data_IF_976847275743
#
_entry.id   IF_976847275743
#
_cell.length_a   1.000
_cell.length_b   1.000
_cell.length_c   1.000
_cell.angle_alpha   90.00
_cell.angle_beta   90.00
_cell.angle_gamma   90.00
#
_symmetry.space_group_name_H-M   'P 1'
#
loop_
_entity.id
_entity.type
_entity.pdbx_description
1 polymer ?
#
# COMPACT_ATOMS: atom_id res chain seq x y z
N UNK A 1 -28.38 -15.45 -10.31
CA UNK A 1 -26.99 -15.04 -10.45
C UNK A 1 -25.92 -14.46 -11.38
N UNK A 2 -25.59 -12.83 -11.27
CA UNK A 2 -25.24 -12.58 -12.56
C UNK A 2 -24.70 -13.27 -13.96
N UNK A 3 -25.16 -12.76 -14.90
CA UNK A 3 -24.56 -12.77 -16.29
C UNK A 3 -23.22 -11.74 -16.24
N UNK A 4 -23.19 -10.81 -15.42
CA UNK A 4 -22.61 -9.90 -16.11
C UNK A 4 -21.35 -9.84 -14.72
N UNK A 5 -19.80 -9.47 -15.45
CA UNK A 5 -19.02 -9.47 -14.36
C UNK A 5 -19.05 -8.14 -13.35
N UNK A 6 -18.17 -8.70 -12.27
CA UNK A 6 -18.16 -7.06 -11.17
C UNK A 6 -17.55 -6.06 -11.57
N UNK A 7 -17.95 -5.34 -11.35
CA UNK A 7 -17.29 -4.01 -11.35
C UNK A 7 -16.01 -3.38 -11.17
N UNK A 8 -15.00 -3.05 -12.27
CA UNK A 8 -13.74 -2.14 -11.24
C UNK A 8 -13.67 -1.17 -10.85
N UNK A 9 -13.78 -1.13 -9.45
CA UNK A 9 -13.54 0.39 -8.42
C UNK A 9 -12.28 0.91 -8.76
N UNK A 10 -11.23 0.32 -9.32
CA UNK A 10 -10.00 0.92 -9.87
C UNK A 10 -9.66 -0.03 -10.88
N UNK A 11 -8.25 0.27 -11.78
CA UNK A 11 -7.85 -0.37 -12.49
C UNK A 11 -6.09 0.07 -12.52
N UNK A 12 -5.35 -0.71 -12.73
CA UNK A 12 -3.91 0.23 -12.59
C UNK A 12 -3.31 -0.67 -14.25
N UNK A 13 -2.29 0.41 -14.22
CA UNK A 13 -1.21 -0.34 -15.75
C UNK A 13 -0.14 0.19 -15.10
N UNK A 14 0.66 -1.28 -15.89
CA UNK A 14 2.11 -1.99 -15.32
C UNK A 14 2.66 -1.11 -16.68
N UNK A 15 2.18 -0.65 -17.30
CA UNK A 15 3.13 0.42 -18.37
C UNK A 15 3.30 2.04 -17.86
N UNK A 16 2.59 2.11 -17.12
CA UNK A 16 2.69 3.75 -16.69
C UNK A 16 3.49 3.59 -15.04
N UNK A 17 4.32 4.74 -14.33
CA UNK A 17 5.02 4.66 -13.34
C UNK A 17 3.98 4.84 -12.40
N UNK A 18 3.87 3.99 -10.92
CA UNK A 18 2.51 3.95 -10.01
C UNK A 18 2.77 5.47 -10.16
N UNK A 19 3.98 6.15 -9.49
CA UNK A 19 3.30 7.71 -9.55
C UNK A 19 2.84 8.28 -10.20
N UNK A 20 2.40 8.37 -11.12
CA UNK A 20 1.69 8.95 -11.57
C UNK A 20 0.26 8.61 -12.29
N UNK A 21 -0.36 7.15 -11.49
CA UNK A 21 -1.51 7.00 -11.46
C UNK A 21 -2.49 7.39 -10.95
N UNK A 22 -3.63 8.08 -11.39
CA UNK A 22 -4.28 8.98 -10.22
C UNK A 22 -4.79 7.94 -9.11
N UNK A 23 -5.04 6.72 -9.20
CA UNK A 23 -6.06 5.86 -8.22
C UNK A 23 -4.84 5.61 -7.53
N UNK A 24 -3.64 5.77 -7.07
CA UNK A 24 -2.61 5.35 -6.55
C UNK A 24 -2.05 6.55 -5.64
N UNK A 25 -2.03 6.03 -4.10
CA UNK A 25 -1.48 7.06 -3.44
C UNK A 25 -0.45 6.41 -2.50
N UNK A 26 0.63 7.05 -1.80
CA UNK A 26 1.51 6.07 -0.97
C UNK A 26 1.90 6.81 0.51
N UNK A 27 0.78 7.69 0.49
CA UNK A 27 0.74 8.72 1.73
C UNK A 27 -0.42 8.25 2.54
N UNK A 28 -0.44 8.57 3.44
CA UNK A 28 -1.61 8.05 4.73
C UNK A 28 -1.75 10.15 4.79
N UNK A 29 -3.23 10.51 3.95
CA UNK A 29 -3.31 12.12 4.53
C UNK A 29 -4.51 12.44 4.36
N UNK A 30 -5.12 13.31 5.45
CA UNK A 30 -6.83 13.59 5.45
C UNK A 30 -7.25 14.48 3.76
N UNK A 31 -6.09 15.01 3.17
CA UNK A 31 -6.44 15.30 1.82
C UNK A 31 -6.15 14.72 0.65
N UNK A 32 -5.94 13.76 0.92
CA UNK A 32 -6.15 12.59 -0.11
C UNK A 32 -7.33 12.53 -0.68
N UNK A 33 -7.53 13.06 -2.30
CA UNK A 33 -8.40 13.06 -3.04
C UNK A 33 -9.02 11.67 -3.23
N UNK A 34 -10.63 11.54 -2.88
CA UNK A 34 -11.22 10.45 -3.63
C UNK A 34 -10.96 9.83 -4.57
N UNK A 35 -10.37 9.06 -5.03
CA UNK A 35 -10.58 8.04 -6.75
C UNK A 35 -11.68 7.96 -7.35
N UNK A 36 -13.18 7.41 -6.31
CA UNK A 36 -14.59 7.11 -6.66
C UNK A 36 -14.76 6.24 -5.90
N UNK A 37 -16.33 6.11 -5.90
CA UNK A 37 -17.28 6.09 -4.48
C UNK A 37 -17.70 4.24 -4.90
N UNK A 38 -18.06 3.57 -3.35
CA UNK A 38 -18.70 2.63 -3.89
C UNK A 38 -19.73 2.22 -2.54
N UNK A 39 -20.69 1.50 -2.67
CA UNK A 39 -21.82 1.59 -2.18
C UNK A 39 -21.71 0.49 -1.09
N UNK A 40 -22.47 1.12 -0.03
CA UNK A 40 -22.50 -0.11 1.01
C UNK A 40 -23.46 -1.76 0.56
N UNK A 41 -22.34 -2.50 0.54
CA UNK A 41 -22.65 -4.04 0.17
C UNK A 41 -22.63 -4.26 -1.58
N UNK A 42 -21.96 -3.08 -1.75
CA UNK A 42 -21.49 -3.60 -3.37
C UNK A 42 -20.06 -4.07 -3.70
N UNK A 43 -20.18 -5.07 -4.22
CA UNK A 43 -18.95 -6.21 -4.56
C UNK A 43 -18.04 -5.71 -6.20
N UNK A 44 -17.03 -5.48 -5.41
CA UNK A 44 -16.04 -4.67 -6.63
C UNK A 44 -14.86 -5.40 -6.82
N UNK A 45 -14.30 -5.06 -7.94
CA UNK A 45 -12.78 -5.42 -8.06
C UNK A 45 -11.81 -4.09 -7.67
N UNK A 46 -11.02 -4.43 -7.35
CA UNK A 46 -9.42 -3.08 -7.10
C UNK A 46 -8.57 -3.77 -7.90
N UNK A 47 -7.86 -3.48 -8.72
CA UNK A 47 -6.06 -3.88 -8.80
C UNK A 47 -5.48 -2.88 -8.23
N UNK A 48 -4.14 -3.97 -7.89
CA UNK A 48 -3.20 -3.42 -7.08
C UNK A 48 -1.40 -3.33 -8.27
N UNK A 49 -1.04 -2.58 -7.84
CA UNK A 49 0.38 -2.52 -8.63
C UNK A 49 1.00 -3.23 -6.91
N UNK A 50 2.06 -3.81 -7.48
CA UNK A 50 2.93 -4.15 -6.08
C UNK A 50 3.56 -3.09 -5.45
N UNK A 51 3.65 -3.33 -3.90
CA UNK A 51 4.26 -2.27 -3.33
C UNK A 51 5.28 -1.31 -3.56
N UNK A 52 6.51 -1.23 -4.53
CA UNK A 52 7.67 -0.93 -5.17
C UNK A 52 7.04 -0.09 -5.97
N UNK A 53 5.82 -0.46 -6.77
CA UNK A 53 5.18 0.30 -8.06
C UNK A 53 6.08 -0.10 -9.07
N UNK A 54 6.71 -1.41 -9.07
CA UNK A 54 7.37 -1.98 -10.16
C UNK A 54 8.61 -1.75 -10.53
N UNK A 55 9.54 -0.87 -9.15
CA UNK A 55 10.64 -1.23 -9.03
C UNK A 55 11.83 -2.44 -9.30
N UNK A 56 11.01 -3.95 -8.75
CA UNK A 56 11.46 -4.56 -8.79
C UNK A 56 11.23 -5.69 -9.87
N UNK A 57 12.08 -6.40 -10.78
CA UNK A 57 12.05 -6.45 -11.81
C UNK A 57 12.10 -8.82 -11.72
N UNK A 58 11.43 -9.10 -12.20
CA UNK A 58 11.68 -10.51 -12.95
C UNK A 58 12.83 -10.88 -13.16
N UNK A 59 14.08 -10.87 -12.85
CA UNK A 59 15.12 -11.15 -13.22
C UNK A 59 16.48 -11.87 -11.85
N UNK A 60 17.34 -12.38 -11.85
CA UNK A 60 18.52 -12.77 -11.29
C UNK A 60 19.28 -12.14 -10.31
N UNK A 61 19.36 -11.15 -10.49
CA UNK A 61 20.27 -9.68 -9.82
C UNK A 61 19.09 -9.43 -8.59
N UNK A 62 20.29 -9.19 -7.35
CA UNK A 62 19.53 -8.60 -6.30
C UNK A 62 19.55 -6.63 -6.36
N UNK A 63 20.59 -6.26 -7.01
CA UNK A 63 20.66 -4.96 -7.41
C UNK A 63 19.30 -3.74 -7.18
N UNK A 64 18.61 -4.73 -7.76
CA UNK A 64 17.13 -3.88 -7.53
C UNK A 64 16.38 -3.99 -6.46
N UNK A 65 16.39 -4.74 -5.64
CA UNK A 65 16.58 -5.12 -4.12
C UNK A 65 17.62 -4.17 -3.14
N UNK A 66 18.21 -4.04 -4.06
CA UNK A 66 20.05 -3.11 -3.10
C UNK A 66 19.35 -1.44 -3.06
N UNK A 67 19.24 -1.31 -4.48
CA UNK A 67 18.87 0.36 -4.89
C UNK A 67 17.43 0.63 -5.28
N UNK A 68 16.34 -0.14 -4.65
CA UNK A 68 15.18 0.38 -4.28
C UNK A 68 14.84 1.95 -3.31
N UNK A 69 14.31 2.12 -3.73
CA UNK A 69 13.56 3.90 -3.32
C UNK A 69 12.65 3.60 -2.23
N UNK A 70 12.87 3.38 -1.14
CA UNK A 70 11.69 3.03 0.51
C UNK A 70 11.43 4.42 0.44
N UNK A 71 11.67 5.23 0.02
CA UNK A 71 10.67 6.68 -0.02
C UNK A 71 9.09 6.86 -0.77
N UNK A 72 9.22 5.91 -1.82
CA UNK A 72 8.25 5.98 -2.66
C UNK A 72 6.82 4.66 -2.19
N UNK A 73 7.46 3.75 -1.49
CA UNK A 73 6.14 2.45 -0.69
C UNK A 73 5.47 3.07 0.41
N UNK A 74 4.55 2.72 0.19
CA UNK A 74 3.71 1.35 -0.56
C UNK A 74 3.00 2.33 -1.60
N UNK A 75 2.96 1.88 -3.01
CA UNK A 75 1.39 2.33 -3.49
C UNK A 75 0.11 1.75 -3.21
N UNK A 76 -0.66 2.30 -2.94
CA UNK A 76 -1.73 1.66 -2.32
C UNK A 76 -2.68 2.16 -3.52
N UNK A 77 -4.06 1.64 -3.74
CA UNK A 77 -5.20 1.56 -4.56
C UNK A 77 -6.36 2.39 -4.00
N UNK A 78 -6.43 3.50 -4.09
CA UNK A 78 -7.72 4.42 -3.81
C UNK A 78 -7.33 6.04 -3.32
N UNK A 79 -7.74 6.43 -2.19
CA UNK A 79 -8.71 6.02 -1.47
C UNK A 79 -9.82 6.30 -2.09
N UNK A 80 -11.34 5.39 -1.30
CA UNK A 80 -12.87 5.30 -2.07
C UNK A 80 -13.68 5.70 -0.91
N UNK A 81 -14.54 6.20 -1.54
CA UNK A 81 -15.64 6.73 -0.65
C UNK A 81 -16.72 5.81 -0.39
N UNK A 82 -17.08 5.57 0.54
CA UNK A 82 -17.91 4.50 1.11
C UNK A 82 -19.56 5.69 0.70
N UNK A 83 -20.31 5.38 0.42
CA UNK A 83 -21.83 5.94 0.57
C UNK A 83 -22.25 6.10 1.63
N UNK A 84 -22.53 6.77 2.50
CA UNK A 84 -22.99 7.01 3.60
C UNK A 84 -22.15 6.67 5.01
N UNK A 85 -20.81 6.37 4.77
CA UNK A 85 -19.96 6.13 5.71
C UNK A 85 -19.96 7.80 6.42
N UNK A 86 -19.93 7.63 7.77
CA UNK A 86 -19.46 8.38 8.83
C UNK A 86 -18.33 8.16 9.93
N UNK A 87 -17.62 9.23 10.40
CA UNK A 87 -16.59 9.12 11.58
C UNK A 87 -17.45 8.01 12.69
N UNK A 88 -16.84 7.07 13.16
CA UNK A 88 -17.27 6.10 14.23
C UNK A 88 -17.93 5.34 14.04
N UNK A 89 -18.43 4.84 12.08
CA UNK A 89 -18.79 3.83 11.67
C UNK A 89 -17.60 2.94 12.01
N UNK A 90 -18.13 1.32 11.57
CA UNK A 90 -17.05 0.18 11.16
C UNK A 90 -17.45 0.19 9.72
N UNK A 91 -16.67 -0.49 9.26
CA UNK A 91 -16.39 -0.44 8.09
C UNK A 91 -16.09 -1.88 7.58
N UNK A 92 -17.09 -2.80 7.26
CA UNK A 92 -16.95 -3.98 7.09
C UNK A 92 -16.37 -4.57 5.71
N UNK A 93 -15.50 -4.95 5.87
CA UNK A 93 -14.73 -5.08 4.03
C UNK A 93 -14.55 -7.10 4.21
N UNK A 94 -15.83 -7.41 3.29
CA UNK A 94 -15.56 -8.91 3.05
C UNK A 94 -14.22 -9.16 1.73
N UNK A 95 -13.01 -10.00 1.89
CA UNK A 95 -12.37 -10.50 1.02
C UNK A 95 -12.93 -11.55 0.58
N UNK A 96 -13.56 -11.56 -1.00
CA UNK A 96 -14.07 -12.40 -1.84
C UNK A 96 -13.00 -13.65 -2.28
N UNK A 97 -11.51 -12.83 -2.94
CA UNK A 97 -10.94 -13.11 -3.57
C UNK A 97 -9.59 -12.40 -3.77
N UNK A 98 -8.38 -12.69 -3.83
CA UNK A 98 -7.58 -12.02 -4.25
C UNK A 98 -6.41 -12.82 -5.32
N UNK A 99 -6.23 -12.07 -6.11
CA UNK A 99 -5.06 -13.07 -7.57
C UNK A 99 -4.30 -12.20 -8.29
N UNK A 100 -3.31 -12.67 -8.64
CA UNK A 100 -2.46 -12.22 -9.48
C UNK A 100 -3.23 -11.69 -10.45
N UNK A 101 -2.29 -9.98 -11.02
CA UNK A 101 -2.58 -10.32 -12.63
C UNK A 101 -2.39 -10.94 -13.33
N UNK A 102 -3.01 -11.27 -14.47
CA UNK A 102 -2.83 -12.30 -15.20
C UNK A 102 -1.57 -11.70 -15.97
N UNK A 103 -0.70 -10.60 -16.17
CA UNK A 103 -0.36 -9.97 -17.05
C UNK A 103 0.97 -10.52 -16.31
N UNK A 104 1.53 -10.38 -15.03
CA UNK A 104 2.26 -10.59 -13.83
C UNK A 104 2.04 -11.51 -12.94
N UNK A 105 1.83 -13.22 -13.77
CA UNK A 105 1.52 -14.71 -12.86
C UNK A 105 3.31 -14.85 -11.47
N UNK A 106 3.21 -13.52 -11.25
CA UNK A 106 4.87 -13.51 -10.75
C UNK A 106 5.19 -12.95 -9.29
N UNK A 107 5.96 -13.02 -8.60
CA UNK A 107 6.07 -12.30 -7.37
C UNK A 107 7.40 -12.44 -6.68
N UNK A 108 8.11 -11.86 -5.99
CA UNK A 108 9.35 -11.85 -5.07
C UNK A 108 9.47 -11.79 -3.37
N UNK A 109 10.77 -12.43 -3.24
CA UNK A 109 10.95 -11.95 -1.72
C UNK A 109 12.35 -11.38 -1.88
N UNK A 110 12.45 -10.28 -1.11
CA UNK A 110 14.06 -9.60 -0.53
C UNK A 110 14.39 -9.64 0.40
N UNK A 111 15.62 -9.74 0.57
CA UNK A 111 16.54 -9.43 1.85
C UNK A 111 17.33 -8.30 1.99
N UNK A 112 16.42 -6.95 1.95
CA UNK A 112 17.16 -5.58 2.14
C UNK A 112 18.84 -5.55 2.35
N UNK A 113 19.59 -4.71 1.74
CA UNK A 113 20.84 -4.47 2.32
C UNK A 113 20.71 -3.72 3.63
N UNK A 114 21.45 -4.10 4.58
CA UNK A 114 21.68 -3.13 6.09
C UNK A 114 21.75 -1.92 5.79
N UNK A 115 22.36 -1.35 4.43
CA UNK A 115 22.37 -0.45 4.34
C UNK A 115 21.32 0.38 3.95
N UNK A 116 20.17 -0.23 3.48
CA UNK A 116 19.02 0.66 2.63
C UNK A 116 17.75 -0.36 3.09
N UNK A 117 17.54 -0.12 4.00
CA UNK A 117 15.89 -1.01 4.66
C UNK A 117 16.03 -2.30 5.77
N UNK A 118 17.37 -2.52 6.00
CA UNK A 118 18.09 -4.09 6.45
C UNK A 118 16.63 -4.72 6.49
N UNK A 119 16.52 -5.13 7.62
CA UNK A 119 15.98 -6.64 8.43
C UNK A 119 15.79 -7.39 9.62
N UNK A 120 15.34 -8.30 9.62
CA UNK A 120 15.14 -8.91 11.24
C UNK A 120 16.81 -9.78 11.62
N UNK A 121 17.19 -10.17 10.42
CA UNK A 121 18.75 -11.23 10.58
C UNK A 121 19.55 -9.77 9.71
N UNK A 122 19.28 -8.82 9.78
CA UNK A 122 20.42 -7.86 8.51
C UNK A 122 21.80 -8.13 9.13
N UNK A 123 22.03 -8.04 10.34
CA UNK A 123 23.34 -8.61 11.22
C UNK A 123 24.24 -9.89 10.89
N UNK A 124 23.50 -10.64 10.21
CA UNK A 124 23.70 -12.05 9.40
C UNK A 124 23.99 -12.37 8.55
N UNK A 125 22.66 -11.80 7.74
CA UNK A 125 22.90 -11.89 5.94
C UNK A 125 22.75 -9.83 5.52
N UNK A 126 23.49 -8.98 5.88
CA UNK A 126 23.84 -7.85 5.41
C UNK A 126 23.37 -7.58 4.28
N UNK A 127 23.65 -8.45 3.39
CA UNK A 127 23.29 -8.34 1.85
C UNK A 127 22.57 -8.67 1.26
N UNK A 128 22.16 -7.38 0.08
CA UNK A 128 20.94 -7.76 -0.67
C UNK A 128 20.81 -9.11 -1.26
N UNK A 129 19.37 -9.89 -1.39
CA UNK A 129 18.95 -10.80 -1.95
C UNK A 129 17.38 -10.87 -2.95
N UNK A 130 17.35 -11.58 -3.52
CA UNK A 130 15.96 -11.70 -3.65
C UNK A 130 15.83 -13.23 -4.50
N UNK A 131 14.63 -13.60 -4.35
CA UNK A 131 14.04 -14.96 -4.74
C UNK A 131 12.60 -14.36 -5.56
N UNK A 132 12.80 -14.96 -6.86
CA UNK A 132 11.63 -14.50 -7.51
C UNK A 132 10.34 -15.81 -7.28
N UNK A 133 9.30 -15.96 -7.57
CA UNK A 133 8.13 -16.86 -7.26
C UNK A 133 7.40 -16.77 -8.34
N UNK A 134 7.53 -18.24 -9.23
CA UNK A 134 6.25 -17.91 -10.40
C UNK A 134 4.96 -19.00 -9.87
N UNK A 135 3.76 -18.25 -10.18
CA UNK A 135 2.24 -18.36 -9.91
C UNK A 135 2.14 -19.64 -10.79
N UNK A 136 1.33 -20.61 -10.48
CA UNK A 136 0.43 -21.95 -10.70
C UNK A 136 -0.59 -21.95 -10.11
N UNK A 137 -1.46 -21.39 -10.72
CA UNK A 137 -3.29 -21.60 -9.71
C UNK A 137 -3.08 -20.90 -8.49
N UNK A 138 -3.28 -21.81 -7.77
CA UNK A 138 -2.82 -21.79 -6.10
C UNK A 138 -1.45 -22.01 -5.87
N UNK A 139 -0.45 -22.49 -6.10
CA UNK A 139 0.81 -22.92 -5.77
C UNK A 139 1.69 -21.60 -6.59
N UNK A 140 2.79 -21.41 -5.67
CA UNK A 140 4.13 -21.10 -6.80
C UNK A 140 5.66 -22.23 -6.33
N UNK A 141 6.05 -21.19 -6.52
CA UNK A 141 7.44 -22.17 -6.82
C UNK A 141 8.62 -21.04 -7.29
N UNK A 142 9.62 -21.53 -6.79
CA UNK A 142 11.00 -20.34 -7.35
C UNK A 142 12.21 -21.22 -7.71
N UNK A 143 12.53 -20.83 -8.73
CA UNK A 143 13.67 -21.12 -9.75
C UNK A 143 15.13 -21.20 -8.94
N UNK A 144 15.43 -19.95 -7.43
CA UNK A 144 16.33 -19.41 -7.22
C UNK A 144 16.51 -20.79 -5.53
N UNK A 145 15.06 -21.67 -5.27
CA UNK A 145 14.71 -22.55 -4.32
C UNK A 145 14.36 -24.04 -4.64
N UNK A 146 15.15 -24.67 -5.10
CA UNK A 146 14.90 -25.95 -6.13
C UNK A 146 14.36 -26.77 -5.22
N UNK A 147 12.98 -27.65 -5.63
CA UNK A 147 12.06 -28.55 -5.01
C UNK A 147 11.12 -27.54 -3.81
N UNK A 148 11.07 -26.52 -3.94
CA UNK A 148 9.74 -25.72 -2.76
C UNK A 148 8.81 -25.58 -3.52
N UNK A 149 7.47 -26.14 -3.36
CA UNK A 149 6.34 -25.89 -4.16
C UNK A 149 5.45 -25.71 -2.78
N UNK A 150 4.63 -24.87 -2.74
CA UNK A 150 3.79 -24.94 -1.73
C UNK A 150 2.28 -23.96 -2.37
N UNK A 151 1.21 -23.65 -1.53
CA UNK A 151 -0.04 -23.29 -1.85
C UNK A 151 -0.01 -22.07 -0.65
N UNK A 152 -0.74 -21.40 -1.74
CA UNK A 152 0.21 -19.74 -1.09
C UNK A 152 -0.96 -19.53 -0.26
N UNK A 153 -0.55 -18.39 0.74
CA UNK A 153 -1.94 -18.23 1.77
C UNK A 153 -1.89 -16.51 1.31
N UNK A 154 -2.80 -16.66 0.27
CA UNK A 154 -2.85 -14.76 -0.65
C UNK A 154 -3.78 -14.16 0.39
N UNK A 155 -2.74 -12.98 1.26
CA UNK A 155 -3.19 -11.96 1.87
C UNK A 155 -2.87 -10.42 0.99
N UNK A 156 -3.72 -9.58 1.33
CA UNK A 156 -3.25 -8.59 1.36
C UNK A 156 -2.07 -7.78 2.57
N UNK A 157 -1.13 -7.48 2.16
CA UNK A 157 0.32 -6.94 3.59
C UNK A 157 -0.43 -5.73 4.08
N UNK A 158 -1.47 -5.05 3.02
CA UNK A 158 -1.58 -3.76 3.63
C UNK A 158 -3.09 -3.28 3.28
N UNK A 159 -3.58 -3.19 4.50
CA UNK A 159 -5.57 -2.77 4.28
C UNK A 159 -6.26 -2.11 5.28
N UNK A 160 -6.46 -0.74 4.91
CA UNK A 160 -6.51 0.26 6.08
C UNK A 160 -8.03 1.02 5.48
N UNK A 161 -8.52 1.53 6.20
CA UNK A 161 -9.99 2.31 5.78
C UNK A 161 -9.27 3.71 6.82
N UNK A 162 -9.31 4.49 5.84
CA UNK A 162 -8.91 6.38 6.30
C UNK A 162 -10.22 6.88 6.74
N UNK A 163 -10.75 6.79 7.71
CA UNK A 163 -11.82 7.09 8.63
C UNK A 163 -11.38 8.21 9.46
N UNK A 164 -12.37 9.89 9.76
CA UNK A 164 -11.79 10.78 10.43
C UNK A 164 -12.40 10.33 11.99
N UNK A 165 -11.79 10.75 12.64
CA UNK A 165 -12.16 11.13 14.35
C UNK A 165 -12.46 12.69 14.13
N UNK A 166 -13.37 13.12 14.16
CA UNK A 166 -14.25 14.30 14.39
C UNK A 166 -15.15 14.48 15.11
N UNK A 167 -15.80 14.52 16.15
CA UNK A 167 -17.22 14.29 16.65
C UNK A 167 -16.56 15.27 18.36
N UNK A 168 -17.48 15.73 18.62
CA UNK A 168 -18.80 16.39 18.15
C UNK A 168 -18.75 18.45 18.39
N UNK A 169 -19.69 18.73 17.41
CA UNK A 169 -20.63 19.95 17.98
C UNK A 169 -19.66 21.82 18.34
N UNK A 170 -19.91 22.82 17.27
CA UNK A 170 -20.92 22.75 16.51
C UNK A 170 -20.32 23.99 15.57
N UNK A 171 -21.01 24.54 14.38
CA UNK A 171 -21.82 24.18 13.43
C UNK A 171 -21.74 24.62 12.01
N UNK A 172 -22.23 24.00 11.44
CA UNK A 172 -22.23 23.82 10.01
C UNK A 172 -21.60 22.65 8.95
N UNK A 173 -21.96 21.57 8.28
CA UNK A 173 -21.29 20.42 7.42
C UNK A 173 -22.16 21.21 6.07
N UNK A 174 -20.42 20.90 5.37
CA UNK A 174 -20.70 21.09 3.92
C UNK A 174 -21.27 19.90 3.38
N UNK A 175 -22.29 19.75 2.02
CA UNK A 175 -22.72 18.36 1.78
C UNK A 175 -21.63 17.55 0.73
N UNK A 176 -20.23 17.05 1.56
CA UNK A 176 -19.57 15.80 0.78
C UNK A 176 -18.53 14.80 1.61
N UNK A 177 -19.15 13.89 2.47
CA UNK A 177 -18.62 13.09 3.16
C UNK A 177 -17.90 12.29 2.91
N UNK A 178 -16.61 12.35 2.78
CA UNK A 178 -15.44 11.26 3.09
C UNK A 178 -14.44 11.96 3.80
N UNK A 179 -13.64 11.33 4.63
CA UNK A 179 -12.72 12.14 5.51
C UNK A 179 -11.67 10.93 6.08
N UNK A 180 -9.67 11.19 5.69
CA UNK A 180 -8.89 10.27 5.86
C UNK A 180 -8.56 10.47 7.22
N UNK A 181 -7.61 9.88 7.58
CA UNK A 181 -7.05 9.47 9.22
C UNK A 181 -7.26 11.13 9.52
N UNK A 182 -7.81 11.65 10.87
CA UNK A 182 -7.91 12.56 11.23
C UNK A 182 -7.10 13.74 11.46
N UNK A 183 -7.04 14.75 11.07
CA UNK A 183 -5.55 15.75 11.16
C UNK A 183 -4.78 15.34 12.76
N UNK A 184 -5.40 15.29 13.69
CA UNK A 184 -5.07 15.05 15.68
C UNK A 184 -4.52 13.55 15.28
N UNK A 185 -4.93 12.59 14.41
CA UNK A 185 -4.36 11.13 14.33
C UNK A 185 -2.55 11.17 13.60
N UNK A 186 -3.17 11.77 12.78
CA UNK A 186 -2.04 11.96 11.84
C UNK A 186 -0.74 12.80 12.46
N UNK A 187 -1.43 13.74 13.61
CA UNK A 187 -0.54 14.57 14.61
C UNK A 187 -0.13 13.29 15.29
N UNK A 188 -0.68 13.01 15.64
CA UNK A 188 -0.12 12.40 16.78
C UNK A 188 0.93 11.25 16.21
N UNK A 189 0.50 10.55 15.26
CA UNK A 189 1.77 9.36 14.55
C UNK A 189 3.35 10.51 14.23
N UNK A 190 2.75 11.60 13.39
CA UNK A 190 4.11 12.39 13.68
C UNK A 190 5.44 12.95 14.88
N UNK A 191 4.05 13.14 15.98
CA UNK A 191 5.06 13.38 17.20
C UNK A 191 5.89 12.11 17.25
N UNK A 192 4.79 11.09 17.79
CA UNK A 192 5.27 10.29 17.97
C UNK A 192 6.69 9.45 17.67
N UNK A 193 6.85 9.38 16.36
CA UNK A 193 7.78 8.94 15.24
C UNK A 193 8.73 9.50 15.53
N UNK A 194 8.48 11.09 15.58
CA UNK A 194 9.31 12.18 15.66
C UNK A 194 10.61 11.86 16.91
N UNK A 195 9.54 11.72 18.05
CA UNK A 195 9.81 11.41 19.47
C UNK A 195 10.86 10.31 19.68
N UNK A 196 10.20 8.97 18.88
CA UNK A 196 11.42 8.04 18.85
C UNK A 196 12.43 8.25 17.60
N UNK A 197 12.39 8.73 16.67
CA UNK A 197 13.95 9.16 15.99
C UNK A 197 15.06 10.50 17.01
N UNK A 198 14.01 11.40 17.39
CA UNK A 198 15.07 11.94 18.26
C UNK A 198 15.88 11.85 19.96
N UNK A 199 15.13 10.88 19.75
CA UNK A 199 15.23 9.58 21.36
C UNK A 199 16.50 8.89 21.21
N UNK A 200 16.45 8.17 19.95
CA UNK A 200 17.74 6.84 19.79
C UNK A 200 18.40 7.08 18.86
N UNK A 201 18.71 8.40 18.55
CA UNK A 201 19.94 8.87 17.46
C UNK A 201 20.92 7.92 17.94
N UNK A 202 21.74 7.48 19.28
CA UNK A 202 22.33 6.75 19.67
C UNK A 202 22.11 5.39 18.84
N UNK A 203 21.47 4.71 18.53
CA UNK A 203 21.29 3.46 17.63
C UNK A 203 21.28 4.06 16.04
N UNK A 204 22.84 3.21 16.27
CA UNK A 204 23.19 2.79 14.63
C UNK A 204 22.24 2.31 13.16
N UNK A 205 20.87 2.44 13.68
CA UNK A 205 19.63 1.85 13.11
C UNK A 205 18.25 3.05 12.90
N UNK A 206 17.85 2.98 11.70
CA UNK A 206 16.65 3.82 11.35
C UNK A 206 15.63 3.27 12.77
N UNK A 207 14.65 4.10 13.44
CA UNK A 207 13.49 3.51 13.96
C UNK A 207 12.45 3.58 13.47
N UNK A 208 12.49 4.76 12.71
CA UNK A 208 10.86 5.32 12.24
C UNK A 208 11.18 6.00 11.22
N UNK A 209 10.37 6.19 9.76
CA UNK A 209 10.53 7.16 8.78
C UNK A 209 9.60 8.21 8.93
N UNK A 210 9.72 9.14 8.70
CA UNK A 210 9.55 10.87 9.22
C UNK A 210 9.15 11.40 7.86
N UNK A 211 7.76 11.77 7.84
CA UNK A 211 6.90 12.49 6.40
C UNK A 211 8.46 13.07 5.42
N UNK A 212 7.97 13.06 3.95
CA UNK A 212 8.86 13.23 2.81
C UNK A 212 7.91 14.28 2.36
N UNK A 213 8.80 16.00 2.49
CA UNK A 213 8.65 16.67 2.03
C UNK A 213 8.15 16.88 -0.05
N UNK A 214 8.73 15.50 -0.42
CA UNK A 214 8.75 15.55 -1.99
C UNK A 214 7.51 14.60 -2.65
N UNK A 215 6.67 14.70 -1.26
CA UNK A 215 5.70 13.92 -1.99
C UNK A 215 4.13 14.20 -1.33
N UNK A 216 4.08 15.57 -1.34
CA UNK A 216 2.59 16.21 -0.97
C UNK A 216 1.43 15.44 -1.76
N UNK A 217 0.27 15.70 -1.01
CA UNK A 217 -0.95 14.90 -1.65
C UNK A 217 -1.50 15.94 -3.19
N UNK A 218 -1.42 15.20 -4.25
CA UNK A 218 -1.83 15.52 -5.64
C UNK A 218 -3.33 16.30 -5.02
N UNK A 219 -3.26 17.63 -5.16
CA UNK A 219 -4.65 18.20 -5.32
C UNK A 219 -5.34 17.99 -6.42
N UNK A 220 -6.53 17.07 -6.63
CA UNK A 220 -6.68 16.96 -8.28
C UNK A 220 -7.36 18.38 -8.32
N UNK A 221 -6.64 19.17 -9.47
CA UNK A 221 -7.40 20.60 -9.74
C UNK A 221 -9.13 20.11 -10.46
N UNK A 222 -9.64 20.89 -9.19
CA UNK A 222 -11.42 20.44 -10.44
C UNK A 222 -11.10 21.42 -11.44
N UNK A 223 -11.06 21.26 -12.55
CA UNK A 223 -11.63 21.69 -13.62
C UNK A 223 -13.25 22.12 -14.18
#
# INVERSE_FOLDING_TARGET
MGKEGLRYAAKVSLDKPASEQKCLHNRWHPENPSYGTIKPGEAVKIECVDWTGGQIGNNDSADDVRDVDLTKIHYLTGPFDIETAEPGDVLLVEIQDVQPLDEQPWGFTGIFSKENGGGFLDEIYPEPAKAIWDFEGIFCSSRHIPGVRFAGLIHPGSMHSLHPYCIPHLTHPPQSSVVPPSAEVLETWNTREAELITTHTHLNRTVAEPPSTHQRPRRLCTS
#
